data_IF_327987097222
#
_entry.id   IF_327987097222
#
_cell.length_a   1.000
_cell.length_b   1.000
_cell.length_c   1.000
_cell.angle_alpha   90.00
_cell.angle_beta   90.00
_cell.angle_gamma   90.00
#
_symmetry.space_group_name_H-M   'P 1'
#
loop_
_entity.id
_entity.type
_entity.pdbx_description
1 polymer ?
#
# COMPACT_ATOMS: atom_id res chain seq x y z
N UNK A 1 45.68 48.93 -8.12
CA UNK A 1 44.25 49.11 -8.82
C UNK A 1 44.00 47.96 -7.94
N UNK A 2 42.63 48.34 -6.72
CA UNK A 2 42.28 47.40 -5.74
C UNK A 2 41.68 46.36 -6.39
N UNK A 3 42.14 44.84 -6.21
CA UNK A 3 40.62 43.83 -7.37
C UNK A 3 40.08 44.24 -6.56
N UNK A 4 38.49 44.52 -7.07
CA UNK A 4 37.25 44.17 -6.12
C UNK A 4 36.93 43.24 -5.80
N UNK A 5 36.69 42.60 -4.51
CA UNK A 5 36.71 41.33 -3.90
C UNK A 5 35.15 41.14 -4.65
N UNK A 6 35.01 39.63 -5.06
CA UNK A 6 33.42 38.95 -4.99
C UNK A 6 32.70 39.03 -4.04
N UNK A 7 31.67 39.56 -4.40
CA UNK A 7 30.13 39.36 -3.57
C UNK A 7 29.48 38.33 -3.80
N UNK A 8 29.15 37.61 -2.49
CA UNK A 8 27.73 36.21 -2.29
C UNK A 8 26.39 36.91 -2.51
N UNK A 9 25.49 36.92 -3.46
CA UNK A 9 24.50 36.96 -3.59
C UNK A 9 23.52 35.15 -3.22
N UNK A 10 22.52 35.14 -2.56
CA UNK A 10 21.62 34.79 -2.45
C UNK A 10 20.66 34.45 -2.80
N UNK A 11 20.50 33.34 -4.14
CA UNK A 11 19.21 33.03 -4.78
C UNK A 11 18.12 32.69 -4.63
N UNK A 12 17.18 32.57 -4.36
CA UNK A 12 16.30 32.44 -4.15
C UNK A 12 14.92 31.77 -4.70
N UNK A 13 14.72 30.09 -5.64
CA UNK A 13 13.83 29.65 -6.41
C UNK A 13 12.94 28.87 -5.40
N UNK A 14 11.92 28.52 -6.51
CA UNK A 14 10.81 27.86 -5.91
C UNK A 14 11.53 25.85 -5.46
N UNK A 15 12.54 25.67 -5.98
CA UNK A 15 13.43 24.56 -5.61
C UNK A 15 14.11 24.88 -5.21
N UNK A 16 14.79 25.80 -4.09
CA UNK A 16 15.52 26.19 -3.00
C UNK A 16 16.04 27.42 -3.90
N UNK A 17 17.17 27.16 -2.32
CA UNK A 17 18.14 28.64 -2.22
C UNK A 17 19.54 28.51 -2.67
N UNK A 18 20.05 29.38 -3.32
CA UNK A 18 21.54 29.02 -3.90
C UNK A 18 22.44 29.82 -3.88
N UNK A 19 23.56 30.01 -3.20
CA UNK A 19 24.69 31.02 -3.38
C UNK A 19 25.53 31.34 -4.67
N UNK A 20 25.69 32.16 -5.08
CA UNK A 20 26.28 32.57 -6.10
C UNK A 20 27.32 33.61 -5.83
N UNK A 21 28.45 33.77 -6.31
CA UNK A 21 29.67 34.68 -6.53
C UNK A 21 29.83 35.14 -7.16
N UNK A 22 29.62 36.65 -7.40
CA UNK A 22 29.78 37.82 -8.63
C UNK A 22 30.23 39.35 -8.33
N UNK A 23 31.14 39.64 -9.29
CA UNK A 23 31.89 40.88 -9.36
C UNK A 23 30.85 41.67 -8.68
N UNK A 24 31.30 43.19 -8.14
CA UNK A 24 30.17 43.90 -8.16
C UNK A 24 30.11 44.93 -9.42
N UNK A 25 31.23 44.88 -10.20
CA UNK A 25 31.57 45.24 -11.32
C UNK A 25 30.80 44.68 -12.33
N UNK A 26 30.71 43.29 -12.42
CA UNK A 26 29.67 43.03 -13.64
C UNK A 26 28.22 43.06 -14.16
N UNK A 27 27.94 43.34 -15.11
CA UNK A 27 26.75 44.03 -15.81
C UNK A 27 25.58 43.09 -15.07
N UNK A 28 24.51 43.35 -15.06
CA UNK A 28 23.21 42.55 -14.90
C UNK A 28 23.01 41.58 -15.70
N UNK A 29 23.54 41.60 -17.21
CA UNK A 29 23.21 40.45 -18.15
C UNK A 29 23.83 39.77 -17.67
N UNK A 30 25.23 39.88 -16.74
CA UNK A 30 26.03 38.74 -16.37
C UNK A 30 25.78 38.45 -14.97
N UNK A 31 25.15 38.83 -14.46
CA UNK A 31 24.38 38.31 -12.92
C UNK A 31 23.04 37.03 -13.56
N UNK A 32 22.30 37.51 -14.63
CA UNK A 32 21.25 36.19 -15.56
C UNK A 32 21.92 35.37 -15.66
N UNK A 33 22.89 35.65 -16.45
CA UNK A 33 23.74 34.11 -16.79
C UNK A 33 24.40 33.43 -15.69
N UNK A 34 24.84 33.90 -14.82
CA UNK A 34 25.21 33.24 -13.65
C UNK A 34 24.07 32.21 -12.51
N UNK A 35 23.39 33.52 -12.38
CA UNK A 35 21.95 32.40 -12.16
C UNK A 35 21.38 31.43 -12.65
N UNK A 36 21.20 31.55 -14.48
CA UNK A 36 20.84 30.38 -15.49
C UNK A 36 21.83 29.32 -15.15
N UNK A 37 22.83 29.31 -14.85
CA UNK A 37 24.16 28.07 -14.85
C UNK A 37 24.17 27.76 -13.53
N UNK A 38 23.67 28.87 -12.25
CA UNK A 38 24.24 28.23 -11.21
C UNK A 38 22.42 27.66 -10.82
N UNK A 39 21.35 27.35 -11.51
CA UNK A 39 20.35 27.01 -11.45
C UNK A 39 20.04 25.83 -12.06
N UNK A 40 20.91 25.35 -13.54
CA UNK A 40 20.48 24.67 -14.27
C UNK A 40 19.61 24.82 -15.21
N UNK A 41 18.99 26.22 -15.86
CA UNK A 41 17.79 26.73 -16.23
C UNK A 41 18.00 26.40 -17.50
N UNK A 42 16.89 25.81 -17.83
CA UNK A 42 16.26 25.74 -19.65
C UNK A 42 16.22 26.66 -20.31
N UNK A 43 15.87 27.81 -20.20
CA UNK A 43 16.00 29.20 -21.04
C UNK A 43 15.97 30.53 -19.66
N UNK A 44 16.58 31.94 -20.22
CA UNK A 44 16.30 32.87 -19.88
C UNK A 44 15.18 33.58 -19.32
N UNK A 45 13.99 32.91 -19.56
CA UNK A 45 12.45 33.18 -19.53
C UNK A 45 12.13 33.73 -17.67
N UNK A 46 13.04 33.82 -16.96
CA UNK A 46 12.84 34.05 -15.71
C UNK A 46 13.15 35.97 -15.27
N UNK A 47 12.50 36.36 -14.15
CA UNK A 47 12.78 37.40 -13.89
C UNK A 47 13.72 37.61 -12.14
N UNK A 48 14.32 38.41 -12.11
CA UNK A 48 14.88 38.58 -10.58
C UNK A 48 14.25 39.68 -9.74
N UNK A 49 14.18 39.29 -8.59
CA UNK A 49 12.98 40.23 -7.99
C UNK A 49 14.23 40.49 -6.61
N UNK A 50 13.94 41.73 -5.89
CA UNK A 50 14.80 42.25 -4.91
C UNK A 50 13.91 41.86 -3.67
N UNK A 51 12.41 41.41 -3.99
CA UNK A 51 11.66 41.37 -2.70
C UNK A 51 10.92 40.16 -2.93
N UNK A 52 10.34 39.16 -1.84
CA UNK A 52 9.67 38.21 -2.36
C UNK A 52 8.14 37.92 -2.77
N UNK A 53 7.69 39.42 -3.03
CA UNK A 53 6.43 39.74 -3.33
C UNK A 53 6.40 40.21 -4.67
N UNK A 54 7.29 40.02 -5.39
CA UNK A 54 7.29 40.52 -7.29
C UNK A 54 7.73 41.57 -7.46
N UNK A 55 7.83 42.33 -5.65
CA UNK A 55 8.42 43.97 -6.23
C UNK A 55 9.76 44.15 -6.49
N UNK A 56 10.34 45.32 -6.73
CA UNK A 56 11.77 45.61 -7.51
C UNK A 56 12.33 44.88 -8.41
N UNK A 57 12.37 44.78 -9.36
CA UNK A 57 12.30 43.91 -10.33
C UNK A 57 14.03 44.32 -11.33
N UNK A 58 14.84 43.43 -10.95
CA UNK A 58 16.04 43.61 -11.18
C UNK A 58 15.90 43.33 -13.08
N UNK A 59 16.01 44.53 -13.83
CA UNK A 59 15.80 44.41 -15.50
C UNK A 59 16.95 43.86 -15.72
N UNK A 60 17.37 43.31 -17.01
CA UNK A 60 18.82 42.89 -17.36
C UNK A 60 18.90 43.81 -18.38
N UNK A 61 20.60 44.42 -18.39
CA UNK A 61 21.12 45.34 -18.95
C UNK A 61 22.29 45.20 -18.76
N UNK A 62 23.00 45.41 -19.95
CA UNK A 62 24.78 45.67 -20.36
C UNK A 62 25.33 46.77 -19.44
N UNK A 63 24.45 47.41 -19.36
CA UNK A 63 24.64 48.95 -18.70
C UNK A 63 24.77 49.05 -17.38
N UNK A 64 24.12 48.40 -16.76
CA UNK A 64 23.70 48.51 -15.27
C UNK A 64 24.66 47.26 -14.96
N UNK A 65 25.44 47.77 -13.52
CA UNK A 65 26.38 47.15 -12.78
C UNK A 65 25.45 45.84 -11.90
N UNK A 66 25.85 45.34 -10.74
CA UNK A 66 25.71 44.55 -9.68
C UNK A 66 25.76 45.62 -8.64
N UNK A 67 26.81 46.73 -8.60
CA UNK A 67 26.84 47.71 -7.65
C UNK A 67 25.71 48.87 -7.70
N UNK A 68 25.64 49.45 -8.93
CA UNK A 68 24.39 50.25 -9.59
C UNK A 68 23.08 49.89 -9.48
N UNK A 69 22.76 48.51 -9.22
CA UNK A 69 21.34 48.03 -8.64
C UNK A 69 21.79 48.13 -7.51
N UNK A 70 22.45 48.54 -6.77
CA UNK A 70 22.55 48.50 -4.80
C UNK A 70 22.72 46.89 -4.34
N UNK A 71 23.18 45.84 -4.90
CA UNK A 71 22.89 44.37 -4.53
C UNK A 71 24.65 44.35 -3.55
N UNK A 72 24.19 44.27 -2.75
CA UNK A 72 25.55 43.74 -1.81
C UNK A 72 25.42 42.89 -0.93
N UNK A 73 27.24 42.18 -0.43
CA UNK A 73 27.43 40.77 0.16
C UNK A 73 25.83 40.30 1.03
N UNK A 74 25.82 39.52 0.78
CA UNK A 74 24.58 38.33 1.53
C UNK A 74 23.23 38.96 1.07
N UNK A 75 22.98 40.10 0.06
CA UNK A 75 21.72 39.57 -0.22
C UNK A 75 20.74 38.64 -0.47
N UNK A 76 19.80 38.69 -0.23
CA UNK A 76 18.55 37.57 -1.13
C UNK A 76 18.46 38.10 -2.32
N UNK A 77 18.20 37.52 -3.08
CA UNK A 77 17.00 38.01 -4.90
C UNK A 77 16.35 36.36 -5.11
N UNK A 78 14.80 36.94 -5.43
CA UNK A 78 13.98 36.10 -5.56
C UNK A 78 13.68 35.94 -7.23
N UNK A 79 14.55 34.72 -7.63
CA UNK A 79 13.95 34.42 -9.15
C UNK A 79 12.40 33.84 -9.09
N UNK A 80 11.80 34.09 -10.60
CA UNK A 80 10.80 33.73 -10.75
C UNK A 80 10.47 33.46 -12.09
N UNK A 81 9.82 32.37 -12.63
CA UNK A 81 9.49 32.11 -13.83
C UNK A 81 8.22 33.36 -14.63
N UNK A 82 8.40 33.98 -15.80
CA UNK A 82 7.69 35.01 -16.34
C UNK A 82 6.63 33.90 -17.02
N UNK A 83 5.34 34.37 -17.02
CA UNK A 83 4.38 33.64 -17.91
C UNK A 83 4.19 32.27 -17.39
N UNK A 84 4.26 31.46 -16.19
CA UNK A 84 4.40 30.03 -15.83
C UNK A 84 4.96 29.25 -16.89
N UNK A 85 6.40 29.60 -17.46
CA UNK A 85 6.97 28.93 -18.24
C UNK A 85 7.92 28.14 -17.56
N UNK A 86 8.31 26.66 -17.57
CA UNK A 86 8.70 26.13 -16.98
C UNK A 86 10.48 26.10 -17.42
N UNK A 87 10.80 26.94 -16.23
CA UNK A 87 12.08 26.73 -16.28
C UNK A 87 13.35 25.63 -16.01
N UNK A 88 12.65 23.97 -15.76
CA UNK A 88 13.40 23.60 -15.62
C UNK A 88 12.60 22.23 -16.77
N UNK A 89 13.97 21.38 -17.23
CA UNK A 89 13.63 20.39 -18.35
C UNK A 89 12.78 19.64 -18.05
N UNK A 90 11.36 19.73 -18.44
CA UNK A 90 10.28 18.36 -18.40
C UNK A 90 9.58 18.16 -19.79
N UNK A 91 10.06 17.18 -19.81
CA UNK A 91 9.82 16.35 -21.14
C UNK A 91 7.90 16.16 -20.94
N UNK A 92 7.14 16.85 -21.99
CA UNK A 92 5.81 16.64 -22.55
C UNK A 92 4.55 17.35 -21.03
N UNK A 93 3.67 17.61 -21.81
CA UNK A 93 2.96 18.66 -22.80
C UNK A 93 1.84 19.40 -22.07
N UNK A 94 1.55 20.73 -22.22
CA UNK A 94 0.82 21.53 -21.77
C UNK A 94 -0.59 21.59 -22.33
N UNK A 95 -1.71 21.69 -21.08
CA UNK A 95 -2.95 21.97 -21.37
C UNK A 95 -3.80 22.51 -20.40
N UNK A 96 -3.69 23.75 -19.81
CA UNK A 96 -4.69 24.48 -19.27
C UNK A 96 -6.23 24.53 -18.81
N UNK A 97 -6.83 25.40 -18.26
CA UNK A 97 -6.69 24.84 -16.51
C UNK A 97 -8.34 25.16 -16.03
N UNK A 98 -8.63 25.31 -14.72
CA UNK A 98 -10.06 25.42 -13.81
C UNK A 98 -9.61 26.08 -13.17
N UNK A 99 -10.46 27.61 -12.90
CA UNK A 99 -10.52 28.63 -12.18
C UNK A 99 -10.36 28.52 -10.90
N UNK A 100 -10.02 30.04 -9.47
CA UNK A 100 -9.84 29.87 -8.49
C UNK A 100 -11.23 30.04 -7.89
N UNK A 101 -11.04 29.66 -6.40
CA UNK A 101 -12.38 30.06 -5.44
C UNK A 101 -12.46 31.25 -5.52
N UNK A 102 -14.03 31.59 -4.93
CA UNK A 102 -14.24 32.81 -4.27
C UNK A 102 -14.66 32.70 -2.47
N UNK A 103 -14.42 32.95 -1.67
CA UNK A 103 -14.43 32.85 -0.31
C UNK A 103 -16.11 33.11 -0.15
N UNK A 104 -17.01 32.93 0.31
CA UNK A 104 -17.82 33.74 1.68
C UNK A 104 -18.18 33.18 2.85
N UNK A 105 -17.85 34.02 3.66
CA UNK A 105 -18.10 33.81 5.37
C UNK A 105 -19.83 33.67 5.44
N UNK A 106 -20.28 32.64 6.40
CA UNK A 106 -21.64 32.95 7.11
C UNK A 106 -21.47 31.20 7.96
N UNK A 107 -21.94 31.48 9.83
CA UNK A 107 -21.30 30.42 10.05
C UNK A 107 -22.80 29.27 10.56
N UNK A 108 -22.86 28.47 10.73
CA UNK A 108 -23.80 27.64 11.18
C UNK A 108 -23.39 26.13 11.90
N UNK A 109 -23.29 25.63 13.04
CA UNK A 109 -22.66 24.14 14.03
C UNK A 109 -22.98 22.74 13.29
N UNK A 110 -21.39 22.25 12.86
CA UNK A 110 -21.30 20.93 13.55
C UNK A 110 -22.19 19.84 13.14
N UNK A 111 -21.69 19.20 11.92
CA UNK A 111 -21.55 17.85 11.16
C UNK A 111 -20.98 18.15 10.21
N UNK A 112 -19.11 17.38 10.63
CA UNK A 112 -18.38 17.64 9.27
C UNK A 112 -17.93 15.45 9.31
N UNK A 113 -18.97 14.99 8.77
CA UNK A 113 -19.11 13.39 7.88
C UNK A 113 -17.06 13.41 7.79
N UNK A 114 -16.69 12.70 7.87
CA UNK A 114 -15.07 11.70 7.73
C UNK A 114 -15.63 11.65 6.06
N UNK A 115 -14.46 12.36 5.40
CA UNK A 115 -14.10 11.64 4.00
C UNK A 115 -13.60 13.20 3.31
N UNK A 116 -12.03 12.57 3.60
CA UNK A 116 -10.93 13.24 2.66
C UNK A 116 -9.69 12.73 3.05
N UNK A 117 -9.22 11.54 2.41
CA UNK A 117 -8.55 10.91 2.49
C UNK A 117 -8.02 9.42 1.63
N UNK A 118 -9.01 8.68 1.99
CA UNK A 118 -8.93 7.16 1.28
C UNK A 118 -8.98 7.80 -0.06
N UNK A 119 -8.22 7.11 -1.05
CA UNK A 119 -8.45 7.12 -2.66
C UNK A 119 -9.77 7.17 -2.93
N UNK A 120 -10.63 7.84 -3.25
CA UNK A 120 -11.83 8.71 -3.18
C UNK A 120 -13.02 6.99 -4.52
N UNK A 121 -12.11 6.18 -4.52
CA UNK A 121 -13.33 5.41 -5.41
C UNK A 121 -12.43 3.83 -5.36
N UNK A 122 -11.92 3.57 -4.60
CA UNK A 122 -11.78 2.07 -4.59
C UNK A 122 -12.71 1.22 -4.12
N UNK A 123 -13.36 0.73 -5.29
CA UNK A 123 -13.98 -0.52 -5.01
C UNK A 123 -13.96 -1.56 -4.11
N UNK A 124 -14.29 -1.83 -2.48
CA UNK A 124 -13.82 -2.39 -1.52
C UNK A 124 -15.10 -4.18 -1.61
N UNK A 125 -14.55 -4.67 -1.47
CA UNK A 125 -15.38 -5.85 -1.20
C UNK A 125 -16.96 -5.70 -0.02
N UNK A 126 -17.89 -6.20 -0.21
CA UNK A 126 -19.40 -6.30 0.87
C UNK A 126 -18.89 -6.78 1.70
N UNK A 127 -18.28 -7.73 2.21
CA UNK A 127 -17.64 -8.58 3.50
C UNK A 127 -16.78 -6.95 4.40
N UNK A 128 -16.03 -6.44 3.73
CA UNK A 128 -15.00 -5.12 4.40
C UNK A 128 -16.20 -3.91 4.57
N UNK A 129 -16.73 -3.93 3.50
CA UNK A 129 -18.34 -2.40 3.61
C UNK A 129 -19.09 -2.71 4.88
N UNK A 130 -19.46 -4.57 5.12
CA UNK A 130 -20.06 -4.34 6.59
C UNK A 130 -19.32 -4.28 7.83
N UNK A 131 -17.79 -5.26 7.75
CA UNK A 131 -17.12 -5.34 8.91
C UNK A 131 -16.85 -3.86 9.45
N UNK A 132 -16.70 -2.79 8.30
CA UNK A 132 -16.34 -1.28 8.63
C UNK A 132 -17.57 -0.43 9.34
N UNK A 133 -18.74 -1.23 9.31
CA UNK A 133 -19.98 -0.78 10.15
C UNK A 133 -19.76 -1.21 11.59
N UNK A 134 -19.26 -2.27 11.84
CA UNK A 134 -19.10 -3.16 13.14
C UNK A 134 -18.37 -2.58 13.82
N UNK A 135 -18.67 -2.23 15.09
CA UNK A 135 -17.69 -1.85 16.51
C UNK A 135 -16.62 -2.45 16.31
N UNK A 136 -17.25 -4.22 16.54
CA UNK A 136 -16.23 -5.64 16.60
C UNK A 136 -15.54 -5.55 18.11
N UNK A 137 -16.76 -4.86 19.39
CA UNK A 137 -16.36 -4.88 20.69
C UNK A 137 -16.65 -6.63 20.93
N UNK A 138 -16.02 -6.76 21.79
CA UNK A 138 -16.49 -8.49 22.65
C UNK A 138 -16.56 -8.24 23.79
N UNK A 139 -18.43 -8.45 24.08
CA UNK A 139 -19.22 -8.28 24.77
C UNK A 139 -18.76 -8.96 26.05
N UNK A 140 -18.36 -8.82 27.41
CA UNK A 140 -17.59 -9.43 28.79
C UNK A 140 -19.37 -9.43 29.44
N UNK A 141 -19.25 -10.79 29.99
CA UNK A 141 -20.53 -10.96 31.12
C UNK A 141 -20.01 -10.20 32.49
N UNK A 142 -21.02 -9.72 33.49
CA UNK A 142 -20.64 -9.24 34.80
C UNK A 142 -20.17 -10.56 35.50
N UNK A 143 -18.96 -9.72 36.13
CA UNK A 143 -18.04 -10.47 36.52
C UNK A 143 -18.63 -10.77 38.19
N UNK A 144 -19.15 -12.12 38.85
CA UNK A 144 -20.22 -12.33 40.18
C UNK A 144 -19.07 -11.63 41.44
N UNK A 145 -17.70 -11.73 41.33
CA UNK A 145 -16.90 -11.15 42.57
C UNK A 145 -16.65 -9.99 42.29
N UNK A 146 -15.76 -9.21 41.15
CA UNK A 146 -15.51 -7.95 40.91
C UNK A 146 -16.04 -7.19 40.35
N UNK A 147 -17.59 -7.16 40.16
CA UNK A 147 -18.76 -6.19 39.47
C UNK A 147 -19.35 -5.66 40.57
N UNK A 148 -18.92 -4.55 41.37
CA UNK A 148 -19.27 -3.92 42.30
C UNK A 148 -20.41 -2.89 41.78
N UNK A 149 -21.43 -3.12 41.21
CA UNK A 149 -22.55 -2.43 40.57
C UNK A 149 -23.95 -3.00 40.23
N UNK A 150 -24.68 -1.57 39.59
CA UNK A 150 -26.20 -2.45 39.18
C UNK A 150 -26.14 -2.92 37.86
N UNK A 151 -27.35 -3.14 37.64
CA UNK A 151 -27.34 -4.15 36.14
C UNK A 151 -27.34 -3.15 34.99
N UNK A 152 -27.60 -2.11 34.95
CA UNK A 152 -27.41 -0.87 34.10
C UNK A 152 -26.42 -0.17 34.11
N UNK A 153 -24.93 -0.50 34.67
CA UNK A 153 -23.96 -0.01 34.85
C UNK A 153 -22.68 -1.06 34.32
N UNK A 154 -21.39 -0.73 34.03
CA UNK A 154 -20.30 -0.89 33.66
C UNK A 154 -19.24 -0.77 34.38
N UNK A 155 -18.12 -1.86 34.61
CA UNK A 155 -16.97 -1.38 35.16
C UNK A 155 -15.97 -2.38 34.50
N UNK A 156 -14.63 -2.08 34.64
CA UNK A 156 -13.43 -2.20 33.87
C UNK A 156 -12.94 -4.04 33.96
N UNK A 157 -14.20 -4.59 34.48
CA UNK A 157 -14.35 -6.11 34.44
C UNK A 157 -15.54 -6.53 33.54
N UNK A 158 -16.24 -5.43 33.02
CA UNK A 158 -17.58 -6.10 32.76
C UNK A 158 -17.67 -4.78 31.32
N UNK A 159 -16.69 -4.22 31.18
CA UNK A 159 -16.78 -3.22 30.10
C UNK A 159 -16.58 -4.17 28.85
N UNK A 160 -16.84 -4.00 27.51
CA UNK A 160 -16.62 -4.82 26.06
C UNK A 160 -15.29 -4.46 26.23
N UNK A 161 -14.63 -5.59 25.71
CA UNK A 161 -13.29 -5.66 25.19
C UNK A 161 -12.90 -5.21 24.28
N UNK A 162 -12.08 -4.59 23.68
CA UNK A 162 -11.68 -4.40 22.62
C UNK A 162 -11.28 -5.58 21.40
N UNK A 163 -11.49 -5.64 20.29
CA UNK A 163 -10.71 -6.47 19.39
C UNK A 163 -9.95 -7.51 18.74
N UNK A 164 -8.93 -6.56 19.15
CA UNK A 164 -7.52 -6.53 19.33
C UNK A 164 -6.94 -6.96 20.81
N UNK A 165 -7.62 -6.70 21.50
CA UNK A 165 -7.61 -7.45 22.96
C UNK A 165 -6.39 -8.50 23.46
N UNK A 166 -5.17 -8.47 23.96
CA UNK A 166 -3.99 -10.06 23.40
C UNK A 166 -4.23 -11.34 24.09
N UNK A 167 -5.46 -10.72 25.67
CA UNK A 167 -5.70 -11.56 26.60
C UNK A 167 -6.55 -12.52 26.08
N UNK A 168 -7.84 -11.77 25.30
CA UNK A 168 -9.13 -12.39 25.06
C UNK A 168 -8.48 -13.59 23.88
N UNK A 169 -7.84 -12.69 23.15
CA UNK A 169 -7.57 -13.51 21.66
C UNK A 169 -6.49 -15.02 22.01
N UNK A 170 -6.07 -14.71 23.15
CA UNK A 170 -4.78 -16.06 23.34
C UNK A 170 -6.15 -17.38 24.43
N UNK A 171 -6.57 -16.39 25.33
CA UNK A 171 -7.83 -17.13 25.97
C UNK A 171 -8.93 -18.33 24.60
N UNK A 172 -8.77 -17.92 23.63
CA UNK A 172 -10.11 -18.49 22.84
C UNK A 172 -8.81 -18.94 21.72
N UNK A 173 -6.98 -19.00 22.02
CA UNK A 173 -5.86 -19.67 20.83
C UNK A 173 -6.29 -18.93 19.44
N UNK A 174 -6.56 -17.80 19.09
CA UNK A 174 -6.48 -16.72 18.22
C UNK A 174 -5.10 -16.25 18.11
N UNK A 175 -4.35 -17.04 17.36
CA UNK A 175 -2.95 -16.75 16.97
C UNK A 175 -2.85 -15.76 16.42
N UNK A 176 -3.81 -15.02 15.69
CA UNK A 176 -3.07 -13.45 14.33
C UNK A 176 -4.91 -12.93 15.08
N UNK A 177 -4.26 -11.65 14.66
CA UNK A 177 -5.75 -10.63 14.85
C UNK A 177 -6.26 -10.42 13.10
N UNK A 178 -7.23 -10.78 13.08
CA UNK A 178 -8.12 -10.74 11.79
C UNK A 178 -7.48 -9.08 10.98
N UNK A 179 -7.63 -8.89 10.26
CA UNK A 179 -7.06 -7.84 9.17
C UNK A 179 -8.06 -6.76 9.84
N UNK A 180 -9.20 -6.66 9.76
CA UNK A 180 -10.36 -5.55 10.52
C UNK A 180 -9.69 -4.83 12.02
N UNK A 181 -9.31 -5.83 12.82
CA UNK A 181 -9.19 -5.72 14.01
C UNK A 181 -7.73 -5.29 14.20
N UNK A 182 -6.65 -5.78 13.11
CA UNK A 182 -5.73 -4.59 13.31
C UNK A 182 -5.62 -3.38 12.69
N UNK A 183 -6.42 -3.24 11.66
CA UNK A 183 -6.81 -1.66 11.17
C UNK A 183 -7.97 -0.89 12.89
N UNK A 184 -8.87 -1.80 13.42
CA UNK A 184 -8.82 -1.15 14.32
C UNK A 184 -8.14 -0.39 15.40
N UNK A 185 -7.03 -1.67 15.52
CA UNK A 185 -5.80 -1.23 16.65
C UNK A 185 -5.23 -0.23 16.32
N UNK A 186 -4.67 0.02 14.76
CA UNK A 186 -4.22 1.53 13.97
C UNK A 186 -4.65 2.67 13.96
N UNK A 187 -5.87 2.34 14.39
CA UNK A 187 -7.11 3.87 13.97
C UNK A 187 -7.64 4.24 15.30
N UNK A 188 -7.50 3.10 16.66
CA UNK A 188 -7.93 4.12 18.15
C UNK A 188 -7.02 5.24 18.76
N UNK A 189 -6.12 5.64 18.25
CA UNK A 189 -5.28 6.23 18.52
C UNK A 189 -6.05 7.80 18.96
N UNK A 190 -5.41 8.30 19.12
CA UNK A 190 -5.86 10.40 18.96
C UNK A 190 -6.24 10.59 17.81
N UNK A 191 -5.26 10.97 16.61
CA UNK A 191 -5.31 10.86 15.15
C UNK A 191 -6.37 10.28 14.50
N UNK A 192 -7.08 9.21 15.06
CA UNK A 192 -8.08 8.33 14.65
C UNK A 192 -7.87 7.82 13.47
N UNK A 193 -6.93 7.23 13.28
CA UNK A 193 -6.00 6.64 12.00
C UNK A 193 -6.23 8.23 10.64
N UNK A 194 -6.21 9.35 10.90
CA UNK A 194 -6.10 10.32 9.83
C UNK A 194 -4.83 10.31 9.24
N UNK A 195 -3.45 9.43 9.66
CA UNK A 195 -2.48 9.50 8.94
C UNK A 195 -2.20 7.76 9.01
N UNK A 196 -2.94 6.94 8.65
CA UNK A 196 -3.09 5.65 8.65
C UNK A 196 -2.81 5.23 6.91
N UNK A 197 -1.54 5.21 6.41
CA UNK A 197 -1.40 4.85 5.04
C UNK A 197 -0.56 3.58 4.89
N UNK A 198 -1.80 2.18 4.80
CA UNK A 198 -1.17 0.91 4.46
C UNK A 198 -0.37 0.94 3.34
N UNK A 199 0.86 0.36 3.22
CA UNK A 199 2.14 0.36 2.02
C UNK A 199 2.28 -1.09 2.52
N UNK A 200 2.86 -1.66 0.88
CA UNK A 200 3.28 -3.25 0.66
C UNK A 200 4.63 -3.01 0.74
N UNK A 201 5.44 -3.65 1.17
CA UNK A 201 6.54 -3.86 0.96
C UNK A 201 7.03 -4.09 -0.30
N UNK A 202 7.50 -2.73 -1.14
CA UNK A 202 8.65 -2.88 -2.16
C UNK A 202 9.71 -3.07 -1.79
N UNK A 203 10.43 -4.12 -2.76
CA UNK A 203 11.74 -4.88 -2.58
C UNK A 203 12.08 -4.19 -3.88
N UNK A 204 11.87 -3.92 -4.85
CA UNK A 204 12.00 -3.00 -6.25
C UNK A 204 13.11 -1.31 -6.21
N UNK A 205 14.14 -1.37 -6.97
CA UNK A 205 14.32 0.27 -7.00
C UNK A 205 13.21 1.26 -7.00
N UNK A 206 13.35 1.75 -6.70
CA UNK A 206 12.42 3.38 -6.93
C UNK A 206 12.93 3.81 -7.89
N UNK A 207 11.89 3.43 -9.14
CA UNK A 207 11.79 4.49 -10.30
C UNK A 207 12.12 6.15 -10.28
N UNK A 208 12.49 6.98 -10.99
CA UNK A 208 12.71 8.06 -11.49
C UNK A 208 13.19 9.13 -10.49
N UNK A 209 14.70 8.23 -9.84
CA UNK A 209 15.09 9.11 -9.13
C UNK A 209 16.27 9.94 -10.17
N UNK A 210 16.56 11.24 -9.39
CA UNK A 210 16.98 12.23 -10.53
C UNK A 210 18.64 12.54 -10.26
N UNK A 211 19.27 11.68 -9.34
CA UNK A 211 19.90 12.06 -8.48
C UNK A 211 21.57 10.82 -9.71
N UNK A 212 21.01 10.00 -10.61
CA UNK A 212 21.81 9.24 -11.03
C UNK A 212 21.29 8.50 -12.26
N UNK A 213 21.73 8.09 -13.33
CA UNK A 213 20.98 7.95 -14.50
C UNK A 213 20.10 6.57 -14.44
N UNK A 214 19.26 6.52 -14.99
CA UNK A 214 18.11 4.79 -14.71
C UNK A 214 18.71 3.85 -14.34
N UNK A 215 18.12 3.22 -13.56
CA UNK A 215 18.47 1.53 -13.87
C UNK A 215 18.68 0.75 -15.02
N UNK A 216 19.78 -0.09 -15.27
CA UNK A 216 20.91 -0.74 -14.29
C UNK A 216 22.06 0.41 -14.46
N UNK A 217 21.90 1.77 -15.03
CA UNK A 217 23.33 2.58 -14.78
C UNK A 217 23.72 3.28 -13.95
N UNK A 218 23.15 3.47 -13.33
CA UNK A 218 23.14 3.96 -11.80
C UNK A 218 21.85 3.50 -11.18
N UNK A 219 22.53 3.75 -9.16
CA UNK A 219 21.97 3.45 -8.27
C UNK A 219 22.40 4.37 -6.95
N UNK A 220 21.79 5.01 -6.27
CA UNK A 220 22.17 5.48 -4.84
C UNK A 220 21.23 5.03 -3.72
N UNK A 221 21.70 5.48 -2.74
CA UNK A 221 20.71 4.95 -1.10
C UNK A 221 19.50 5.23 -1.13
N UNK A 222 19.19 6.57 -1.89
CA UNK A 222 17.41 7.29 -1.88
C UNK A 222 16.83 5.99 -3.02
N UNK A 223 17.05 5.64 -3.81
CA UNK A 223 16.28 4.65 -3.97
C UNK A 223 16.19 3.26 -4.56
N UNK A 224 17.56 2.77 -3.95
CA UNK A 224 17.90 1.18 -3.22
C UNK A 224 16.72 1.50 -2.34
N UNK A 225 16.24 -0.07 -1.97
CA UNK A 225 15.20 -1.16 -1.70
C UNK A 225 16.23 -0.76 -0.05
N UNK A 226 15.58 -0.80 0.98
CA UNK A 226 15.89 -0.79 2.36
C UNK A 226 16.37 -2.35 2.77
N UNK A 227 16.90 -2.75 3.84
CA UNK A 227 17.15 -3.79 3.65
C UNK A 227 16.29 -4.17 4.70
N UNK A 228 15.79 -5.80 4.23
CA UNK A 228 14.19 -5.92 4.87
C UNK A 228 14.45 -6.65 6.04
N UNK A 229 13.94 -6.81 7.47
CA UNK A 229 13.81 -7.58 8.68
C UNK A 229 12.43 -8.13 8.19
N UNK A 230 12.64 -9.60 8.17
CA UNK A 230 11.24 -10.48 8.34
C UNK A 230 10.72 -10.91 9.38
N UNK A 231 9.66 -10.00 9.87
CA UNK A 231 8.77 -10.21 11.61
C UNK A 231 7.63 -10.89 11.23
N UNK A 232 7.37 -11.50 12.19
CA UNK A 232 6.41 -12.73 11.95
C UNK A 232 5.12 -11.54 11.76
N UNK A 233 4.27 -11.89 11.01
CA UNK A 233 2.96 -11.12 10.49
C UNK A 233 1.93 -10.84 11.66
N UNK A 234 1.39 -9.96 12.58
CA UNK A 234 0.98 -9.82 13.58
C UNK A 234 -0.68 -10.08 12.95
N UNK A 235 -1.39 -10.59 12.05
CA UNK A 235 -2.37 -10.09 11.45
C UNK A 235 -2.68 -11.56 10.21
N UNK A 236 -3.66 -11.87 9.79
CA UNK A 236 -4.24 -12.17 8.50
C UNK A 236 -5.24 -11.63 7.97
N UNK A 237 -5.59 -11.89 6.41
CA UNK A 237 -6.32 -11.27 5.66
C UNK A 237 -7.78 -11.98 5.84
N UNK A 238 -7.48 -13.12 6.01
CA UNK A 238 -9.10 -14.42 6.22
C UNK A 238 -8.44 -15.14 7.38
N UNK A 239 -9.49 -15.42 8.43
CA UNK A 239 -9.39 -16.01 9.00
C UNK A 239 -9.30 -17.77 9.14
N UNK A 240 -10.50 -18.02 8.36
CA UNK A 240 -10.80 -19.06 7.76
C UNK A 240 -11.18 -19.61 6.85
N UNK A 241 -10.75 -20.70 6.35
CA UNK A 241 -11.69 -21.46 4.88
C UNK A 241 -12.31 -22.72 5.54
N UNK A 242 -13.65 -22.05 5.00
CA UNK A 242 -14.75 -23.22 5.01
C UNK A 242 -15.39 -23.68 3.65
N UNK A 243 -15.65 -25.08 3.32
CA UNK A 243 -15.92 -25.82 2.59
C UNK A 243 -17.44 -25.84 2.37
N UNK A 244 -18.07 -25.36 1.87
CA UNK A 244 -20.12 -25.47 1.93
C UNK A 244 -20.35 -26.76 1.83
N UNK A 245 -19.37 -27.75 1.37
CA UNK A 245 -19.75 -29.17 0.74
C UNK A 245 -18.68 -30.33 1.18
N UNK A 246 -18.59 -31.04 1.59
CA UNK A 246 -17.32 -32.13 1.69
C UNK A 246 -17.93 -33.01 0.53
N UNK A 247 -18.45 -32.73 -0.12
CA UNK A 247 -18.45 -33.27 -1.68
C UNK A 247 -17.63 -32.94 -2.27
N UNK A 248 -17.54 -31.43 -2.50
CA UNK A 248 -16.50 -30.62 -2.92
C UNK A 248 -14.88 -31.38 -3.03
N UNK A 249 -14.59 -31.39 -1.49
CA UNK A 249 -13.29 -32.12 -1.45
C UNK A 249 -13.04 -33.71 -1.71
N UNK A 250 -14.23 -34.24 -1.75
CA UNK A 250 -14.07 -35.68 -1.71
C UNK A 250 -14.04 -36.32 -3.61
N UNK A 251 -14.36 -35.08 -4.49
CA UNK A 251 -14.21 -35.12 -5.56
C UNK A 251 -13.08 -34.68 -6.10
N UNK A 252 -12.51 -33.84 -5.47
CA UNK A 252 -11.23 -33.34 -5.72
C UNK A 252 -10.08 -34.45 -5.55
N UNK A 253 -10.25 -34.76 -4.57
CA UNK A 253 -9.62 -36.15 -3.78
C UNK A 253 -9.49 -37.16 -4.68
N UNK A 254 -10.58 -37.86 -5.20
CA UNK A 254 -11.04 -38.97 -6.17
C UNK A 254 -10.13 -39.47 -7.51
N UNK A 255 -9.55 -37.65 -7.93
CA UNK A 255 -8.37 -38.49 -8.52
C UNK A 255 -7.23 -38.77 -8.15
N UNK A 256 -6.79 -38.29 -6.81
CA UNK A 256 -5.17 -38.69 -6.53
C UNK A 256 -6.08 -39.94 -5.82
N UNK A 257 -6.84 -40.76 -5.39
CA UNK A 257 -6.90 -41.96 -4.68
C UNK A 257 -7.41 -43.04 -6.27
N UNK A 258 -7.58 -42.39 -7.45
CA UNK A 258 -7.56 -43.45 -9.16
C UNK A 258 -6.21 -43.44 -9.23
N UNK A 259 -5.13 -42.28 -9.66
CA UNK A 259 -4.35 -42.40 -10.23
C UNK A 259 -2.81 -42.48 -9.27
N UNK A 260 -3.07 -42.45 -7.68
CA UNK A 260 -2.23 -41.69 -7.13
C UNK A 260 -1.21 -40.47 -7.54
N UNK A 261 -1.65 -39.64 -8.16
CA UNK A 261 -0.76 -38.40 -8.69
C UNK A 261 -1.63 -37.29 -7.88
N UNK A 262 -0.52 -36.37 -7.36
CA UNK A 262 -1.35 -35.06 -7.05
C UNK A 262 -2.11 -34.23 -8.06
N UNK A 263 -2.70 -33.17 -7.08
CA UNK A 263 -3.80 -32.47 -8.33
C UNK A 263 -4.03 -31.14 -7.48
N UNK A 264 -3.87 -30.11 -9.01
CA UNK A 264 -3.63 -28.81 -8.31
C UNK A 264 -5.20 -28.06 -8.51
N UNK A 265 -5.91 -27.17 -7.90
CA UNK A 265 -7.48 -26.65 -7.93
C UNK A 265 -7.74 -25.35 -7.11
N UNK A 266 -7.87 -24.28 -8.25
CA UNK A 266 -8.93 -23.09 -7.57
C UNK A 266 -9.85 -23.01 -7.16
N UNK A 267 -10.30 -22.30 -6.15
CA UNK A 267 -10.93 -22.25 -4.90
C UNK A 267 -12.15 -21.19 -5.45
N UNK A 268 -13.28 -21.31 -5.77
CA UNK A 268 -14.44 -20.61 -6.32
C UNK A 268 -15.11 -20.29 -4.83
N UNK A 269 -15.95 -19.00 -4.85
CA UNK A 269 -16.32 -18.63 -3.30
C UNK A 269 -17.09 -17.10 -3.45
N UNK A 270 -16.95 -16.85 -1.98
CA UNK A 270 -17.51 -15.28 -1.74
C UNK A 270 -16.91 -15.57 -0.38
N UNK A 271 -16.28 -13.87 0.25
CA UNK A 271 -16.25 -13.49 1.38
C UNK A 271 -17.09 -13.27 2.14
N UNK A 272 -17.02 -14.27 3.42
CA UNK A 272 -18.19 -13.87 4.65
C UNK A 272 -17.86 -13.19 5.98
N UNK A 273 -18.27 -12.69 6.89
CA UNK A 273 -18.04 -12.22 8.01
C UNK A 273 -18.04 -13.88 8.96
N UNK A 274 -16.94 -13.68 9.28
CA UNK A 274 -16.27 -15.12 10.51
C UNK A 274 -16.96 -14.67 12.13
N UNK A 275 -17.46 -15.22 12.66
CA UNK A 275 -18.19 -14.53 13.70
C UNK A 275 -17.03 -15.29 14.83
N UNK A 276 -16.39 -16.56 15.48
CA UNK A 276 -15.49 -17.23 16.25
C UNK A 276 -14.34 -16.14 15.94
N UNK A 277 -14.18 -15.07 15.37
CA UNK A 277 -13.10 -14.10 15.66
C UNK A 277 -13.28 -12.75 15.33
N UNK A 278 -13.05 -11.71 16.22
CA UNK A 278 -13.81 -10.43 15.93
C UNK A 278 -13.22 -9.78 15.35
N UNK A 279 -14.12 -9.07 14.49
CA UNK A 279 -14.08 -8.72 13.07
C UNK A 279 -13.56 -9.73 11.82
N UNK A 280 -13.63 -10.84 12.22
CA UNK A 280 -13.10 -12.12 10.99
C UNK A 280 -13.44 -11.75 9.85
N UNK A 281 -12.86 -12.38 8.83
CA UNK A 281 -13.58 -12.97 7.07
C UNK A 281 -13.29 -14.57 7.31
N UNK A 282 -13.98 -15.49 6.96
CA UNK A 282 -14.18 -16.45 6.17
C UNK A 282 -14.37 -17.04 4.81
N UNK A 283 -13.15 -17.39 4.15
CA UNK A 283 -13.47 -17.87 2.46
C UNK A 283 -14.48 -18.85 2.63
N UNK A 284 -15.89 -18.75 1.81
CA UNK A 284 -16.60 -19.70 1.97
C UNK A 284 -16.25 -20.08 0.32
N UNK A 285 -15.81 -21.77 0.07
CA UNK A 285 -15.77 -21.86 -0.98
C UNK A 285 -17.18 -23.36 -1.67
N UNK A 286 -17.31 -22.54 -2.54
CA UNK A 286 -18.27 -23.60 -2.96
C UNK A 286 -18.04 -24.30 -4.39
N UNK A 287 -17.00 -24.12 -4.77
CA UNK A 287 -16.68 -24.86 -6.10
C UNK A 287 -14.96 -24.92 -6.21
N UNK A 288 -14.67 -26.08 -6.72
CA UNK A 288 -13.33 -26.81 -7.19
C UNK A 288 -13.01 -26.43 -8.67
N UNK A 289 -11.74 -25.76 -9.25
CA UNK A 289 -12.32 -26.03 -10.74
C UNK A 289 -10.29 -26.28 -10.94
N UNK A 290 -10.90 -27.42 -11.63
CA UNK A 290 -9.10 -27.90 -11.96
C UNK A 290 -8.83 -27.88 -13.34
N UNK A 291 -8.17 -26.61 -13.38
CA UNK A 291 -7.10 -25.71 -14.86
C UNK A 291 -6.44 -26.83 -14.91
N UNK A 292 -5.88 -26.90 -16.29
CA UNK A 292 -5.47 -27.81 -17.07
C UNK A 292 -3.80 -27.88 -16.34
N UNK A 293 -3.71 -28.96 -16.12
CA UNK A 293 -2.11 -28.95 -15.26
C UNK A 293 -1.66 -30.96 -15.65
N UNK A 294 -0.78 -30.76 -15.71
CA UNK A 294 0.44 -32.41 -16.17
C UNK A 294 0.49 -32.62 -14.15
N UNK A 295 0.27 -33.87 -13.64
CA UNK A 295 0.38 -34.16 -12.24
C UNK A 295 0.89 -35.63 -12.42
N UNK A 296 2.26 -35.07 -11.59
CA UNK A 296 2.69 -36.84 -11.59
C UNK A 296 2.52 -36.92 -10.08
N UNK A 297 3.24 -37.74 -9.39
CA UNK A 297 3.60 -38.58 -7.61
C UNK A 297 4.20 -37.42 -7.04
N UNK A 298 4.70 -36.15 -7.57
CA UNK A 298 5.61 -35.46 -6.56
C UNK A 298 5.84 -34.08 -7.14
N UNK A 299 5.51 -33.92 -7.94
CA UNK A 299 5.44 -32.50 -8.72
C UNK A 299 4.09 -32.63 -9.86
N UNK A 300 3.28 -31.14 -9.60
CA UNK A 300 2.55 -30.15 -10.71
C UNK A 300 3.00 -29.70 -11.45
N UNK A 301 2.28 -29.76 -12.75
CA UNK A 301 2.70 -28.32 -13.61
C UNK A 301 1.39 -27.79 -13.89
N UNK A 302 1.20 -26.70 -13.88
CA UNK A 302 0.42 -25.62 -14.21
C UNK A 302 0.12 -25.72 -15.97
N UNK A 303 -0.70 -25.54 -16.62
CA UNK A 303 -0.63 -25.50 -18.39
C UNK A 303 -1.53 -24.12 -18.70
N UNK A 304 -1.10 -23.37 -20.05
CA UNK A 304 -2.05 -22.70 -20.01
C UNK A 304 -3.65 -22.78 -20.41
N UNK A 305 -4.47 -21.88 -19.74
CA UNK A 305 -6.04 -22.23 -19.70
C UNK A 305 -6.50 -21.33 -20.73
N UNK A 306 -7.16 -22.15 -21.68
CA UNK A 306 -7.67 -21.13 -22.90
C UNK A 306 -9.01 -20.98 -22.48
N UNK A 307 -9.76 -21.20 -21.33
CA UNK A 307 -11.18 -21.08 -20.60
C UNK A 307 -10.82 -20.31 -19.49
N UNK A 308 -9.80 -20.14 -18.53
CA UNK A 308 -10.11 -19.07 -17.75
C UNK A 308 -10.46 -18.01 -17.83
N UNK A 309 -11.04 -16.84 -18.89
CA UNK A 309 -12.18 -15.93 -19.08
C UNK A 309 -13.32 -16.31 -18.72
N UNK A 310 -13.34 -17.37 -19.51
CA UNK A 310 -14.85 -18.20 -19.47
C UNK A 310 -15.49 -18.39 -18.07
N UNK A 311 -14.56 -18.90 -17.51
CA UNK A 311 -14.88 -19.41 -15.93
C UNK A 311 -14.78 -17.89 -15.35
N UNK A 312 -14.21 -17.32 -15.43
CA UNK A 312 -14.48 -15.82 -14.59
C UNK A 312 -15.71 -15.36 -14.83
N UNK A 313 -15.97 -15.24 -15.86
CA UNK A 313 -17.27 -14.81 -16.43
C UNK A 313 -18.25 -15.42 -15.63
N UNK A 314 -18.75 -16.49 -15.94
CA UNK A 314 -19.35 -17.74 -15.27
C UNK A 314 -19.69 -17.09 -13.67
N UNK A 315 -18.34 -17.13 -13.08
CA UNK A 315 -18.04 -16.93 -11.39
C UNK A 315 -18.78 -15.19 -11.73
N UNK A 316 -18.46 -14.86 -12.20
CA UNK A 316 -18.86 -13.45 -11.93
C UNK A 316 -20.35 -12.98 -11.82
N UNK A 317 -21.27 -13.83 -12.97
CA UNK A 317 -22.22 -14.15 -12.90
C UNK A 317 -23.20 -15.11 -11.92
N UNK A 318 -22.58 -15.69 -11.28
CA UNK A 318 -23.06 -16.57 -10.13
C UNK A 318 -22.64 -15.53 -8.73
N UNK A 319 -21.59 -14.52 -8.98
CA UNK A 319 -21.89 -13.55 -7.62
C UNK A 319 -20.32 -14.56 -7.08
N UNK A 320 -19.55 -15.14 -7.38
CA UNK A 320 -18.84 -16.30 -7.14
C UNK A 320 -17.10 -15.37 -7.52
N UNK A 321 -16.20 -15.66 -6.62
CA UNK A 321 -15.02 -15.37 -6.95
C UNK A 321 -13.57 -16.25 -6.88
N UNK A 322 -12.74 -15.99 -8.01
CA UNK A 322 -11.58 -16.89 -6.82
C UNK A 322 -11.16 -16.48 -5.19
N UNK A 323 -11.21 -17.36 -4.79
CA UNK A 323 -11.04 -17.07 -3.16
C UNK A 323 -9.81 -17.52 -2.07
N UNK A 324 -8.99 -18.93 -3.47
CA UNK A 324 -7.83 -19.15 -3.05
C UNK A 324 -7.12 -20.31 -3.83
N UNK A 325 -6.60 -21.05 -3.67
CA UNK A 325 -5.82 -22.48 -4.22
C UNK A 325 -5.77 -23.57 -3.40
N UNK A 326 -5.75 -25.01 -4.06
CA UNK A 326 -6.06 -26.20 -2.98
C UNK A 326 -4.73 -26.61 -3.97
N UNK A 327 -3.89 -27.58 -3.21
CA UNK A 327 -3.58 -28.56 -3.91
C UNK A 327 -3.06 -30.14 -2.57
N UNK A 328 -2.83 -30.78 -3.21
CA UNK A 328 -2.27 -32.23 -2.77
C UNK A 328 -0.69 -32.89 -2.73
N UNK A 329 -0.39 -32.66 -1.14
CA UNK A 329 1.04 -33.38 -0.78
C UNK A 329 0.40 -34.75 -0.54
N UNK A 330 -0.26 -35.77 -0.98
CA UNK A 330 -0.44 -37.33 -0.35
C UNK A 330 0.28 -38.50 -0.82
N UNK A 331 0.79 -38.94 0.06
CA UNK A 331 1.49 -40.17 0.15
C UNK A 331 0.67 -41.47 0.52
N UNK A 332 0.20 -42.72 -0.05
CA UNK A 332 -0.42 -43.27 0.55
C UNK A 332 1.09 -44.32 1.52
N UNK A 333 -0.09 -44.64 3.12
CA UNK A 333 1.57 -45.32 4.04
C UNK A 333 0.29 -47.01 3.76
N UNK A 334 -0.85 -47.06 3.80
CA UNK A 334 -1.80 -48.50 3.66
C UNK A 334 -3.02 -48.10 2.68
N UNK A 335 -2.64 -48.88 1.76
CA UNK A 335 -3.51 -48.34 0.62
C UNK A 335 -5.20 -49.45 1.00
N UNK A 336 -5.19 -50.47 1.98
CA UNK A 336 -6.01 -51.08 2.13
C UNK A 336 -7.10 -50.69 3.33
N UNK A 337 -6.22 -49.56 4.34
CA UNK A 337 -6.94 -49.13 5.00
C UNK A 337 -7.50 -47.21 5.11
N UNK A 338 -6.80 -47.26 3.41
CA UNK A 338 -6.63 -45.65 3.04
C UNK A 338 -6.21 -44.31 3.59
N UNK A 339 -5.14 -45.14 4.65
CA UNK A 339 -4.41 -44.07 5.51
C UNK A 339 -3.61 -43.30 4.39
N UNK A 340 -2.84 -42.30 4.68
CA UNK A 340 -1.71 -41.30 4.51
C UNK A 340 -0.97 -41.27 5.32
N UNK A 341 0.67 -40.71 5.07
CA UNK A 341 1.77 -40.79 5.69
C UNK A 341 1.18 -38.69 5.91
N UNK A 342 2.19 -38.67 7.31
CA UNK A 342 2.10 -37.24 7.92
C UNK A 342 3.44 -36.82 7.74
N UNK A 343 3.55 -35.96 6.57
CA UNK A 343 4.74 -35.81 6.22
C UNK A 343 5.27 -34.56 6.64
N UNK A 344 4.21 -33.71 6.61
CA UNK A 344 4.19 -32.15 6.92
C UNK A 344 4.09 -31.89 8.70
N UNK A 345 4.91 -31.51 9.21
CA UNK A 345 4.97 -31.31 10.99
C UNK A 345 6.23 -30.68 11.64
N UNK A 346 6.34 -30.28 12.43
CA UNK A 346 6.91 -29.50 13.15
C UNK A 346 8.52 -29.49 13.05
N UNK A 347 9.24 -31.26 12.82
CA UNK A 347 10.24 -31.71 12.34
C UNK A 347 10.76 -31.72 10.83
N UNK A 348 9.77 -31.57 9.73
CA UNK A 348 9.88 -31.26 8.95
C UNK A 348 10.01 -29.49 8.25
N UNK A 349 8.24 -29.67 7.33
CA UNK A 349 8.17 -28.19 6.58
C UNK A 349 6.35 -28.58 6.57
N UNK A 350 5.40 -27.44 6.93
CA UNK A 350 4.39 -26.81 6.49
C UNK A 350 4.27 -26.74 5.17
N UNK A 351 5.07 -26.09 4.36
CA UNK A 351 4.91 -25.61 2.95
C UNK A 351 6.51 -25.51 2.74
N UNK A 352 6.65 -25.49 1.33
CA UNK A 352 7.44 -26.16 0.50
C UNK A 352 8.00 -24.20 0.37
N UNK A 353 9.72 -24.30 -0.33
CA UNK A 353 9.52 -22.34 -1.16
C UNK A 353 9.21 -22.93 -2.40
N UNK A 354 8.81 -23.56 -3.11
CA UNK A 354 8.16 -23.15 -4.58
C UNK A 354 6.59 -23.40 -3.62
N UNK A 355 5.87 -23.96 -3.27
CA UNK A 355 4.25 -23.71 -2.68
C UNK A 355 4.71 -22.11 -1.97
N UNK A 356 5.26 -21.74 -1.40
CA UNK A 356 5.32 -20.26 -0.99
C UNK A 356 5.65 -19.52 -2.00
N UNK A 357 6.55 -19.46 -2.77
CA UNK A 357 6.38 -18.37 -4.10
C UNK A 357 5.46 -18.86 -5.53
N UNK A 358 4.99 -19.72 -4.99
CA UNK A 358 3.62 -20.05 -5.95
C UNK A 358 2.52 -19.35 -4.96
N UNK A 359 2.17 -19.47 -3.37
CA UNK A 359 1.06 -18.56 -3.22
C UNK A 359 1.52 -17.16 -3.42
N UNK A 360 2.75 -16.90 -3.54
CA UNK A 360 3.05 -15.15 -3.63
C UNK A 360 2.78 -14.80 -4.45
N UNK A 361 3.48 -15.58 -5.81
CA UNK A 361 2.47 -15.12 -7.03
C UNK A 361 0.90 -15.05 -7.32
N UNK A 362 0.33 -16.30 -6.95
CA UNK A 362 -1.25 -16.23 -6.97
C UNK A 362 -1.72 -15.03 -6.06
N UNK A 363 -1.30 -14.74 -5.09
CA UNK A 363 -1.67 -13.45 -4.06
C UNK A 363 -1.34 -12.15 -4.73
N UNK A 364 -0.07 -11.93 -5.92
CA UNK A 364 0.19 -10.54 -6.21
C UNK A 364 -0.72 -10.28 -7.65
N UNK A 365 -1.20 -11.74 -8.09
CA UNK A 365 -2.52 -12.01 -9.06
C UNK A 365 -4.11 -11.29 -8.78
N UNK A 366 -4.42 -11.32 -6.97
CA UNK A 366 -5.49 -11.21 -6.81
C UNK A 366 -5.00 -10.37 -5.42
N UNK A 367 -4.99 -9.01 -5.99
CA UNK A 367 -4.82 -7.81 -4.71
C UNK A 367 -5.89 -7.83 -3.65
N UNK A 368 -6.00 -7.04 -2.73
CA UNK A 368 -7.37 -7.20 -1.96
C UNK A 368 -7.34 -5.44 -2.16
N UNK A 369 -8.62 -5.01 -1.85
CA UNK A 369 -8.80 -3.45 -2.71
C UNK A 369 -8.67 -3.15 -0.94
N UNK A 370 -8.31 -1.57 -1.02
CA UNK A 370 -8.62 -1.46 0.82
C UNK A 370 -8.13 0.55 0.28
N UNK A 371 -8.91 0.88 1.03
CA UNK A 371 -9.14 2.36 1.40
C UNK A 371 -7.97 3.14 2.11
N UNK A 372 -7.36 2.30 2.47
CA UNK A 372 -6.09 2.86 3.69
C UNK A 372 -5.12 2.94 2.90
N UNK A 373 -4.97 2.13 1.77
CA UNK A 373 -3.60 2.18 0.81
C UNK A 373 -3.82 3.17 -0.46
N UNK A 374 -2.07 4.11 -0.08
CA UNK A 374 -2.03 5.20 -1.24
C UNK A 374 -2.26 4.62 -2.77
N UNK A 375 -2.32 3.49 -3.12
CA UNK A 375 -2.24 2.64 -4.74
C UNK A 375 -3.88 1.67 -4.38
N UNK A 376 -4.39 1.90 -3.02
CA UNK A 376 -5.82 1.35 -3.25
C UNK A 376 -6.17 0.26 -3.07
N UNK A 377 -4.74 -0.77 -2.88
CA UNK A 377 -5.08 -2.10 -2.65
C UNK A 377 -3.36 -2.29 -1.39
N UNK A 378 -4.20 -3.47 -0.75
CA UNK A 378 -3.11 -4.15 0.56
C UNK A 378 -2.72 -5.02 0.71
N UNK A 379 -1.71 -5.94 0.52
CA UNK A 379 -2.05 -7.36 0.61
C UNK A 379 -3.52 -8.31 -0.28
N UNK A 380 -3.40 -9.37 0.31
CA UNK A 380 -4.58 -10.17 -0.37
C UNK A 380 -5.45 -11.38 0.52
N UNK A 381 -6.88 -11.38 -0.12
CA UNK A 381 -7.30 -12.66 1.04
C UNK A 381 -6.97 -14.03 0.18
N UNK A 382 -6.58 -13.78 -0.86
CA UNK A 382 -6.29 -15.15 -1.38
C UNK A 382 -5.37 -16.23 -0.62
N UNK A 383 -6.37 -17.69 -0.39
CA UNK A 383 -6.19 -18.24 0.42
C UNK A 383 -5.61 -19.25 -0.06
N UNK A 384 -4.43 -20.57 0.37
CA UNK A 384 -3.65 -21.44 0.12
C UNK A 384 -4.29 -22.40 1.13
N UNK A 385 -4.60 -23.77 0.46
CA UNK A 385 -5.06 -25.00 1.38
C UNK A 385 -3.93 -26.21 0.39
N UNK A 386 -3.19 -26.63 1.56
CA UNK A 386 -2.56 -27.58 1.05
C UNK A 386 -3.46 -29.06 1.96
N UNK A 387 -3.63 -29.91 1.20
CA UNK A 387 -4.14 -31.30 2.05
C UNK A 387 -2.98 -32.07 2.02
N UNK A 388 -2.98 -32.74 3.33
CA UNK A 388 -2.03 -33.66 3.56
C UNK A 388 -2.52 -34.68 4.75
N UNK A 389 -1.54 -35.93 4.74
CA UNK A 389 -2.06 -36.66 5.96
C UNK A 389 -1.74 -36.31 7.41
#
# INVERSE_FOLDING_TARGET
MSKDKAILLRVQSPEGTRRIEISPAASATRLYETVHDAFDLNSFTFSLYKEKNKKNEIASSKSSTVRSLGLRHGDMIYLTPVDGTSLYSNNTPSGEPVEEAVASTSGSSARTSIASRASADVREDDVDLELYKTDGRVQRKRDEKLCRHNANSACVHCSPLEPYDEAYLKEHNVKHLSFHAYLRKLTSGVDRGKFLALEDIRCRIKEGCKDHPPWPKGICSKCQPNAITLNQQPYRHIDNVTFENKELVERFLNYWRVTGHQRIGLLYGNYEVHTDVPLGIKANVVAIYEPPQESSRDHIRLLPDERDDLVEEIAGRLGLRRVGWIFTDLLAEDVQKGTVKHTRHGDSHFLSAQECIMAGHFQNGHPNPCRYAPNGVFGSKFATVCVTG
#
